data_IF_499908945281
#
_entry.id   IF_499908945281
#
_cell.length_a   1.000
_cell.length_b   1.000
_cell.length_c   1.000
_cell.angle_alpha   90.00
_cell.angle_beta   90.00
_cell.angle_gamma   90.00
#
_symmetry.space_group_name_H-M   'P 1'
#
loop_
_entity.id
_entity.type
_entity.pdbx_description
1 polymer ?
#
# COMPACT_ATOMS: atom_id res chain seq x y z
N UNK A 1 -4.05 -35.13 -6.66
CA UNK A 1 -4.30 -33.79 -7.97
C UNK A 1 -3.88 -32.84 -7.52
N UNK A 2 -2.75 -32.33 -8.12
CA UNK A 2 -2.06 -30.90 -7.77
C UNK A 2 -3.15 -29.86 -8.25
N UNK A 3 -3.46 -29.16 -7.47
CA UNK A 3 -4.19 -27.69 -7.32
C UNK A 3 -2.84 -26.75 -7.46
N UNK A 4 -3.00 -26.30 -8.94
CA UNK A 4 -2.72 -25.24 -8.99
C UNK A 4 -3.61 -23.84 -8.32
N UNK A 5 -2.68 -23.22 -7.37
CA UNK A 5 -3.19 -22.08 -7.07
C UNK A 5 -2.49 -20.82 -7.88
N UNK A 6 -3.67 -20.20 -8.02
CA UNK A 6 -3.10 -18.68 -8.99
C UNK A 6 -2.18 -17.79 -7.75
N UNK A 7 -1.08 -17.04 -8.78
CA UNK A 7 -0.46 -16.28 -7.58
C UNK A 7 -0.56 -14.86 -8.70
N UNK A 8 -0.54 -13.89 -7.77
CA UNK A 8 -0.54 -12.15 -8.79
C UNK A 8 0.39 -12.32 -9.58
N UNK A 9 -0.03 -12.07 -10.91
CA UNK A 9 0.88 -11.71 -11.76
C UNK A 9 1.64 -10.31 -11.69
N UNK A 10 1.56 -9.38 -10.91
CA UNK A 10 2.42 -8.38 -10.63
C UNK A 10 2.52 -8.33 -9.20
N UNK A 11 3.67 -7.33 -9.18
CA UNK A 11 4.25 -7.08 -7.34
C UNK A 11 3.40 -5.44 -7.69
N UNK A 12 3.03 -5.22 -6.18
CA UNK A 12 2.30 -3.91 -6.21
C UNK A 12 2.76 -2.94 -4.93
N UNK A 13 2.88 -1.91 -5.19
CA UNK A 13 3.54 -0.38 -4.50
C UNK A 13 2.65 0.21 -4.09
N UNK A 14 3.29 1.00 -2.90
CA UNK A 14 2.04 2.27 -2.28
C UNK A 14 3.35 3.58 -2.57
N UNK A 15 2.53 4.39 -3.02
CA UNK A 15 3.08 5.90 -2.79
C UNK A 15 3.08 6.35 -1.42
N UNK A 16 4.76 6.31 -1.09
CA UNK A 16 4.91 7.29 -0.02
C UNK A 16 6.09 8.54 -0.15
N UNK A 17 5.41 9.64 0.32
CA UNK A 17 6.05 11.13 0.40
C UNK A 17 7.55 10.85 1.00
N UNK A 18 8.37 11.56 0.67
CA UNK A 18 9.42 11.63 1.47
C UNK A 18 9.68 12.67 2.31
N UNK A 19 10.53 12.63 3.56
CA UNK A 19 10.46 13.64 4.52
C UNK A 19 11.36 14.76 4.64
N UNK A 20 11.10 14.87 2.83
CA UNK A 20 11.85 16.43 2.91
C UNK A 20 11.62 17.37 2.96
N UNK A 21 11.91 18.82 3.35
CA UNK A 21 11.37 19.86 3.43
C UNK A 21 10.88 20.56 1.62
N UNK A 22 9.42 20.79 1.90
CA UNK A 22 9.24 21.33 1.28
C UNK A 22 9.50 22.04 0.28
N UNK A 23 9.87 22.44 -0.84
CA UNK A 23 10.36 23.22 -1.94
C UNK A 23 9.19 23.48 -2.69
N UNK A 24 9.27 25.48 -2.71
CA UNK A 24 7.39 25.79 -2.79
C UNK A 24 8.00 25.91 -4.95
N UNK A 25 6.64 25.43 -5.29
CA UNK A 25 6.48 25.12 -6.24
C UNK A 25 7.27 23.79 -7.13
N UNK A 26 7.82 22.61 -6.31
CA UNK A 26 8.34 21.57 -6.83
C UNK A 26 7.54 20.20 -5.67
N UNK A 27 6.95 19.82 -6.38
CA UNK A 27 5.86 18.12 -6.10
C UNK A 27 7.58 17.52 -5.33
N UNK A 28 6.91 17.40 -4.04
CA UNK A 28 7.36 16.34 -3.19
C UNK A 28 7.84 14.80 -4.55
N UNK A 29 8.69 14.13 -4.36
CA UNK A 29 9.10 12.81 -5.11
C UNK A 29 8.73 12.08 -4.48
N UNK A 30 7.85 11.16 -4.78
CA UNK A 30 6.66 9.69 -4.73
C UNK A 30 8.25 8.76 -4.45
N UNK A 31 8.22 8.00 -3.42
CA UNK A 31 8.87 6.55 -3.58
C UNK A 31 8.00 5.56 -3.50
N UNK A 32 7.78 4.28 -4.24
CA UNK A 32 6.95 3.34 -4.79
C UNK A 32 7.79 1.98 -3.06
N UNK A 33 6.92 2.20 -2.19
CA UNK A 33 7.12 0.99 -1.00
C UNK A 33 6.18 -0.40 -1.24
N UNK A 34 7.16 -1.93 -1.87
CA UNK A 34 6.68 -2.72 -2.47
C UNK A 34 5.57 -3.38 -1.07
N UNK A 35 4.43 -3.54 -1.52
CA UNK A 35 3.48 -4.29 -0.21
C UNK A 35 2.96 -5.66 -0.59
N UNK A 36 2.81 -6.01 -1.55
CA UNK A 36 2.60 -6.84 -2.27
C UNK A 36 3.95 -7.48 -2.98
N UNK A 37 4.37 -9.07 -3.49
CA UNK A 37 5.68 -9.40 -3.86
C UNK A 37 4.92 -10.06 -4.98
N UNK A 38 5.65 -9.71 -6.44
CA UNK A 38 5.02 -11.02 -7.46
C UNK A 38 5.08 -12.60 -6.78
N UNK A 39 3.49 -12.57 -7.53
CA UNK A 39 3.25 -14.36 -7.48
C UNK A 39 3.08 -14.87 -5.77
N UNK A 40 2.59 -13.87 -5.38
CA UNK A 40 1.63 -13.83 -3.52
C UNK A 40 0.52 -14.99 -4.07
N UNK A 41 0.16 -15.86 -3.59
CA UNK A 41 -0.79 -17.01 -3.59
C UNK A 41 -2.37 -16.40 -3.11
N UNK A 42 -3.07 -16.97 -4.19
CA UNK A 42 -4.43 -16.81 -3.55
C UNK A 42 -4.69 -17.47 -2.08
N UNK A 43 -5.13 -16.20 -1.35
CA UNK A 43 -5.82 -16.96 0.26
C UNK A 43 -4.30 -16.70 0.95
N UNK A 44 -3.42 -15.85 0.24
CA UNK A 44 -2.07 -15.72 1.31
C UNK A 44 -2.16 -14.65 1.91
N UNK A 45 -1.09 -14.21 2.49
CA UNK A 45 -1.23 -12.59 3.25
C UNK A 45 0.62 -12.23 2.91
N UNK A 46 1.01 -11.37 2.59
CA UNK A 46 2.68 -10.94 2.46
C UNK A 46 2.72 -10.50 3.97
N UNK A 47 4.14 -10.57 4.23
CA UNK A 47 4.68 -9.92 5.33
C UNK A 47 4.61 -8.25 5.68
N UNK A 48 4.18 -7.79 6.33
CA UNK A 48 3.95 -6.85 6.54
C UNK A 48 5.55 -5.43 6.35
N UNK A 49 5.66 -4.77 5.87
CA UNK A 49 6.99 -3.88 5.37
C UNK A 49 6.73 -3.29 6.91
N UNK A 50 8.17 -2.84 6.91
CA UNK A 50 8.62 -1.86 8.02
C UNK A 50 8.83 -1.40 8.48
N UNK A 51 8.51 -0.21 7.52
CA UNK A 51 7.57 1.33 7.37
C UNK A 51 6.53 1.61 8.03
N UNK A 52 6.73 2.47 9.09
CA UNK A 52 5.45 3.25 9.40
C UNK A 52 4.87 4.24 8.44
N UNK A 53 4.04 4.66 8.48
CA UNK A 53 2.59 5.42 7.89
C UNK A 53 1.97 6.14 9.33
N UNK A 54 1.67 7.15 8.71
CA UNK A 54 0.83 8.24 10.07
C UNK A 54 -0.46 8.53 9.06
N UNK A 55 -1.43 7.58 9.98
CA UNK A 55 -2.98 7.99 9.28
C UNK A 55 -3.65 8.72 10.72
N UNK A 56 -4.19 10.03 9.38
CA UNK A 56 -4.76 11.05 10.51
C UNK A 56 -6.31 10.66 11.06
N UNK A 57 -6.57 11.01 12.28
CA UNK A 57 -8.08 10.08 12.66
C UNK A 57 -8.91 11.18 12.32
N UNK A 58 -10.08 10.56 11.95
CA UNK A 58 -10.94 11.15 11.25
C UNK A 58 -11.32 12.58 9.89
N UNK A 59 -9.94 11.87 9.04
CA UNK A 59 -9.23 12.43 7.83
C UNK A 59 -8.72 11.40 6.48
N UNK A 60 -9.60 11.30 5.66
CA UNK A 60 -9.05 10.29 4.73
C UNK A 60 -7.97 10.87 4.08
N UNK A 61 -7.13 9.84 4.41
CA UNK A 61 -6.00 9.69 3.39
C UNK A 61 -5.68 8.77 2.37
N UNK A 62 -5.08 9.77 1.02
CA UNK A 62 -4.83 9.01 -0.51
C UNK A 62 -3.75 8.83 -0.38
N UNK A 63 -2.99 7.64 -1.30
CA UNK A 63 -1.87 7.21 -1.21
C UNK A 63 -1.97 6.69 -2.94
N UNK A 64 -0.69 6.91 -3.93
CA UNK A 64 -0.83 7.13 -4.79
C UNK A 64 -0.58 4.98 -5.40
N UNK A 65 -0.99 4.26 -5.89
CA UNK A 65 -1.55 3.09 -6.22
C UNK A 65 -0.46 2.71 -7.47
N UNK A 66 0.38 1.18 -7.34
CA UNK A 66 1.75 1.29 -8.74
C UNK A 66 1.47 -0.63 -8.64
N UNK A 67 1.96 -0.91 -9.87
CA UNK A 67 2.12 -2.23 -10.31
C UNK A 67 3.27 -2.72 -10.73
N UNK A 68 3.82 -3.81 -11.03
CA UNK A 68 4.58 -4.33 -11.91
C UNK A 68 4.72 -5.65 -12.27
N UNK A 69 4.91 -5.79 -13.57
CA UNK A 69 4.73 -7.20 -14.26
C UNK A 69 6.40 -7.64 -14.44
N UNK A 70 7.82 -6.75 -14.07
CA UNK A 70 8.24 -7.41 -14.56
C UNK A 70 9.78 -6.98 -13.69
N UNK A 71 9.48 -6.51 -12.48
CA UNK A 71 10.43 -6.04 -11.04
C UNK A 71 9.32 -7.37 -10.04
N UNK A 72 9.83 -8.78 -10.50
CA UNK A 72 9.83 -10.24 -9.98
C UNK A 72 9.94 -10.44 -8.50
N UNK A 73 11.09 -9.69 -7.86
CA UNK A 73 12.20 -10.27 -7.26
C UNK A 73 11.84 -9.20 -5.88
N UNK A 74 11.26 -8.46 -6.04
CA UNK A 74 10.99 -7.53 -4.88
C UNK A 74 9.70 -7.90 -4.10
N UNK A 75 10.60 -7.80 -2.38
CA UNK A 75 9.71 -8.24 -1.22
C UNK A 75 9.05 -7.02 -0.74
N UNK A 76 8.27 -7.30 0.30
CA UNK A 76 7.57 -6.42 0.89
C UNK A 76 8.09 -5.68 1.80
N UNK A 77 8.24 -4.65 1.44
CA UNK A 77 9.96 -3.25 2.47
C UNK A 77 10.50 -2.96 1.28
N UNK A 78 10.73 -3.15 0.36
CA UNK A 78 11.47 -2.74 -0.60
C UNK A 78 10.84 -1.67 -1.11
N UNK A 79 12.00 -0.39 -1.42
CA UNK A 79 11.67 1.31 -1.47
C UNK A 79 12.33 1.37 -2.51
N UNK A 80 11.19 2.14 -3.63
CA UNK A 80 12.13 2.25 -5.06
C UNK A 80 12.23 4.01 -5.19
N UNK A 81 13.11 4.23 -4.84
CA UNK A 81 13.22 5.95 -4.89
C UNK A 81 13.22 6.25 -6.54
N UNK A 82 14.01 5.45 -7.67
CA UNK A 82 13.64 5.79 -8.99
C UNK A 82 13.31 4.24 -9.50
N UNK A 83 12.39 4.41 -11.19
CA UNK A 83 12.22 3.56 -11.17
C UNK A 83 12.11 3.95 -13.49
N UNK A 84 11.90 3.48 -14.13
CA UNK A 84 12.16 3.77 -15.58
C UNK A 84 10.41 3.65 -15.92
N UNK A 85 10.23 4.42 -16.59
CA UNK A 85 8.48 4.55 -16.96
C UNK A 85 8.35 2.86 -17.67
N UNK A 86 8.96 2.39 -17.62
CA UNK A 86 8.26 1.06 -18.24
C UNK A 86 8.36 -0.48 -17.50
N UNK A 87 8.93 0.30 -16.07
CA UNK A 87 9.12 -0.96 -15.25
C UNK A 87 7.52 -0.90 -13.76
N UNK A 88 7.00 0.15 -14.09
CA UNK A 88 5.69 0.06 -12.54
C UNK A 88 4.66 1.56 -13.50
N UNK A 89 3.67 0.92 -13.41
CA UNK A 89 2.10 1.60 -13.50
C UNK A 89 1.39 1.92 -12.71
N UNK A 90 1.11 3.42 -12.38
CA UNK A 90 0.26 3.72 -11.17
C UNK A 90 -1.40 3.33 -11.85
N UNK A 91 -2.03 2.80 -11.02
CA UNK A 91 -3.10 2.03 -11.32
C UNK A 91 -4.44 2.94 -10.56
N UNK A 92 -4.17 4.20 -9.85
CA UNK A 92 -5.05 5.27 -9.19
C UNK A 92 -4.50 5.40 -8.20
N UNK A 93 -5.38 5.93 -7.05
CA UNK A 93 -5.44 6.22 -5.50
C UNK A 93 -6.07 5.31 -5.09
N UNK A 94 -5.52 4.99 -3.43
CA UNK A 94 -6.01 4.18 -2.86
C UNK A 94 -6.17 5.19 -1.33
N UNK A 95 -7.74 4.96 -0.45
CA UNK A 95 -7.75 5.32 0.03
C UNK A 95 -8.00 4.95 1.61
N UNK A 96 -7.63 5.33 2.71
CA UNK A 96 -8.08 5.39 3.99
C UNK A 96 -8.40 5.88 5.15
N UNK A 97 -9.48 5.84 6.00
CA UNK A 97 -9.93 6.59 6.51
C UNK A 97 -10.00 6.03 8.22
N UNK A 98 -9.66 6.64 9.17
CA UNK A 98 -9.62 6.22 10.55
C UNK A 98 -10.92 6.47 11.03
N UNK A 99 -11.33 6.28 11.43
CA UNK A 99 -12.92 7.14 12.40
C UNK A 99 -12.60 7.50 13.54
N UNK A 100 -13.21 8.34 14.26
CA UNK A 100 -12.94 9.13 15.48
C UNK A 100 -13.37 8.51 16.88
N UNK A 101 -13.91 7.61 16.30
CA UNK A 101 -14.54 6.38 17.47
C UNK A 101 -12.85 5.95 18.54
N UNK A 102 -13.01 6.82 19.72
CA UNK A 102 -12.09 6.35 20.73
C UNK A 102 -10.86 7.17 20.50
N UNK A 103 -10.27 8.37 19.32
CA UNK A 103 -9.91 8.64 19.73
C UNK A 103 -9.82 10.26 19.16
N UNK A 104 -9.04 11.13 19.60
CA UNK A 104 -9.75 12.60 19.18
C UNK A 104 -9.43 12.93 17.82
N UNK A 105 -9.98 13.84 16.57
CA UNK A 105 -10.02 13.99 15.44
C UNK A 105 -8.62 14.79 15.35
N UNK A 106 -7.72 14.61 14.61
CA UNK A 106 -6.34 15.13 13.98
C UNK A 106 -5.28 14.33 14.75
N UNK A 107 -5.21 13.63 15.30
CA UNK A 107 -4.72 12.14 16.20
C UNK A 107 -3.76 11.55 15.09
N UNK A 108 -2.56 11.42 15.31
CA UNK A 108 -1.81 11.01 13.89
C UNK A 108 -1.20 9.28 14.30
N UNK A 109 -1.88 8.50 14.05
CA UNK A 109 -1.93 6.66 14.24
C UNK A 109 -0.43 6.19 13.39
N UNK A 110 0.23 5.67 13.96
CA UNK A 110 1.35 5.13 13.24
C UNK A 110 0.92 3.74 12.70
N UNK A 111 0.37 3.53 11.32
CA UNK A 111 0.44 1.87 11.28
C UNK A 111 1.22 1.29 10.27
N UNK A 112 1.28 0.06 10.04
CA UNK A 112 1.87 -0.58 8.78
C UNK A 112 0.79 -1.40 7.91
N UNK A 113 1.42 -1.37 6.74
CA UNK A 113 0.37 -1.82 5.77
C UNK A 113 0.82 -3.41 6.12
N UNK A 114 -0.70 -4.11 5.58
CA UNK A 114 -0.54 -5.58 4.71
C UNK A 114 -1.06 -6.02 3.72
N UNK A 115 -0.32 -6.96 2.63
CA UNK A 115 -1.54 -7.12 2.13
C UNK A 115 -1.70 -8.53 1.54
N UNK A 116 -2.97 -9.04 1.12
CA UNK A 116 -3.86 -10.48 1.30
C UNK A 116 -3.91 -10.66 -0.06
N UNK A 117 -4.08 -11.70 -0.19
CA UNK A 117 -4.63 -11.95 -1.59
C UNK A 117 -6.27 -13.32 -0.97
N UNK A 118 -7.04 -12.72 -1.63
CA UNK A 118 -8.59 -13.01 -1.54
C UNK A 118 -8.49 -14.39 -2.12
N UNK A 119 -9.55 -15.57 -2.14
CA UNK A 119 -9.43 -16.97 -2.65
C UNK A 119 -9.86 -16.82 -3.88
N UNK A 120 -10.56 -15.38 -3.72
CA UNK A 120 -10.79 -14.65 -5.54
C UNK A 120 -9.96 -14.17 -6.19
N UNK A 121 -8.50 -13.95 -5.43
CA UNK A 121 -7.80 -13.50 -6.41
C UNK A 121 -7.25 -11.96 -6.50
N UNK A 122 -8.35 -11.20 -5.25
CA UNK A 122 -8.29 -9.91 -5.15
C UNK A 122 -7.40 -9.54 -3.87
N UNK A 123 -6.56 -8.72 -4.93
CA UNK A 123 -5.39 -7.72 -3.35
C UNK A 123 -6.32 -7.00 -2.71
N UNK A 124 -6.23 -7.44 -1.39
CA UNK A 124 -6.72 -6.00 -0.04
C UNK A 124 -5.45 -5.97 0.84
N UNK A 125 -6.07 -4.68 0.91
CA UNK A 125 -4.71 -3.79 1.67
C UNK A 125 -5.43 -3.11 3.06
N UNK A 126 -4.88 -3.54 4.10
CA UNK A 126 -5.09 -3.20 5.25
C UNK A 126 -4.07 -2.44 6.24
N UNK A 127 -4.33 -1.55 7.03
CA UNK A 127 -3.59 -0.48 8.09
C UNK A 127 -3.85 -1.23 9.32
N UNK A 128 -2.28 -1.67 9.88
CA UNK A 128 -2.24 -2.32 11.37
C UNK A 128 -1.71 -1.08 12.14
N UNK A 129 -2.51 -0.90 13.12
CA UNK A 129 -1.92 -0.15 14.23
C UNK A 129 -0.37 -0.87 14.76
N UNK A 130 0.39 -0.32 15.49
CA UNK A 130 0.93 -0.66 16.10
C UNK A 130 0.86 -1.42 17.63
N UNK A 131 -0.63 -0.77 18.23
CA UNK A 131 -0.99 -1.17 19.48
C UNK A 131 -2.37 -1.20 18.87
N UNK A 132 -3.19 -2.70 19.69
CA UNK A 132 -4.25 -2.87 19.38
C UNK A 132 -4.47 -3.43 18.43
N UNK A 133 -5.77 -3.74 18.16
CA UNK A 133 -6.30 -4.83 17.11
C UNK A 133 -7.32 -4.46 16.29
N UNK A 134 -7.23 -3.12 16.07
CA UNK A 134 -7.96 -2.43 14.99
C UNK A 134 -6.99 -2.68 13.54
N UNK A 135 -8.31 -2.98 12.33
CA UNK A 135 -7.68 -3.00 11.61
C UNK A 135 -8.66 -2.32 10.26
N UNK A 136 -7.84 -1.12 9.82
CA UNK A 136 -8.80 -0.54 8.20
C UNK A 136 -8.38 -1.41 7.24
N UNK A 137 -9.39 -1.22 6.44
CA UNK A 137 -9.66 -1.69 4.88
C UNK A 137 -9.07 -0.47 4.40
N UNK A 138 -8.34 -0.89 3.41
CA UNK A 138 -7.79 0.54 2.44
C UNK A 138 -8.17 0.16 1.10
N UNK A 139 -8.99 1.15 0.54
CA UNK A 139 -9.81 0.69 -0.62
C UNK A 139 -9.23 1.24 -1.99
N UNK A 140 -9.38 0.77 -3.20
CA UNK A 140 -8.93 1.49 -4.49
C UNK A 140 -9.83 2.33 -4.63
N UNK A 141 -9.90 3.82 -4.83
CA UNK A 141 -10.71 4.57 -5.14
C UNK A 141 -10.86 4.99 -7.03
N UNK A 142 -11.92 3.99 -7.46
CA UNK A 142 -11.89 3.74 -8.72
C UNK A 142 -12.65 5.23 -9.55
N UNK A 143 -13.34 6.00 -8.91
CA UNK A 143 -13.72 7.36 -9.62
C UNK A 143 -13.25 8.39 -10.39
N UNK A 144 -11.89 8.27 -10.61
CA UNK A 144 -10.90 8.84 -11.37
C UNK A 144 -10.15 8.12 -12.03
N UNK A 145 -11.12 7.94 -13.14
CA UNK A 145 -10.00 7.51 -14.84
C UNK A 145 -9.99 7.91 -15.83
#
# INVERSE_FOLDING_TARGET
>A
GVRIRGGMAQAFYVGVETAMPAVPGIEPPVHALCVAPFGLEEGSTAPSPPQELGLVVGEPVRFRFFASSVRRDDVPGALLERWRDDEIVELGAIEAELPTQGRHGGDVVPVRLRARVSELGTLVLEALPRQGDEVWKVELDVREA
#
